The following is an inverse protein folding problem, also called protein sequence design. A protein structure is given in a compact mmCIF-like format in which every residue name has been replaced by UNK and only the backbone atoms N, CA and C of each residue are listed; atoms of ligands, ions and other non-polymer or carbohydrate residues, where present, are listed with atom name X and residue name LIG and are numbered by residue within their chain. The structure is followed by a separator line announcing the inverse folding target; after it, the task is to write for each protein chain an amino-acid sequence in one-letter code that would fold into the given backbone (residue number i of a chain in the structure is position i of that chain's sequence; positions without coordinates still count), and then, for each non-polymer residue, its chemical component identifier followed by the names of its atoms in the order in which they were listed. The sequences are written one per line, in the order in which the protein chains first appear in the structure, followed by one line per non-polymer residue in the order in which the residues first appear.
data_IF_403366823393
#
_entry.id   IF_403366823393
#
_cell.length_a   1.000
_cell.length_b   1.000
_cell.length_c   1.000
_cell.angle_alpha   90.00
_cell.angle_beta   90.00
_cell.angle_gamma   90.00
#
_symmetry.space_group_name_H-M   'P 1'
#
loop_
_entity.id
_entity.type
_entity.pdbx_description
1 polymer ?
#
# COMPACT_ATOMS: atom_id res chain seq x y z
N UNK A 1 -11.26 1.29 -14.02
CA UNK A 1 -9.84 1.33 -14.68
C UNK A 1 -9.44 0.64 -15.60
N UNK A 2 -9.08 0.97 -16.27
CA UNK A 2 -8.52 -0.04 -17.79
C UNK A 2 -7.34 -0.68 -17.19
N UNK A 3 -6.66 -1.76 -18.61
CA UNK A 3 -5.44 -2.11 -17.99
C UNK A 3 -3.77 -1.26 -18.33
N UNK A 4 -4.11 0.18 -18.97
CA UNK A 4 -2.90 0.70 -19.08
C UNK A 4 -3.40 2.17 -17.78
N UNK A 5 -4.13 2.58 -18.07
CA UNK A 5 -4.07 3.04 -16.56
C UNK A 5 -3.31 2.98 -15.34
N UNK A 6 -3.98 1.44 -14.93
CA UNK A 6 -3.70 0.88 -13.66
C UNK A 6 -1.86 0.48 -13.63
N UNK A 7 -1.52 0.16 -14.81
CA UNK A 7 0.02 0.31 -15.05
C UNK A 7 0.85 1.52 -15.18
N UNK A 8 0.19 2.66 -15.80
CA UNK A 8 0.83 3.80 -15.44
C UNK A 8 1.05 4.27 -13.97
N UNK A 9 -0.90 4.01 -13.28
CA UNK A 9 -0.57 4.24 -11.77
C UNK A 9 1.01 3.39 -10.80
N UNK A 10 1.02 1.95 -11.20
CA UNK A 10 1.66 1.60 -10.79
C UNK A 10 3.37 2.18 -11.22
N UNK A 11 3.42 2.12 -12.27
CA UNK A 11 4.77 3.39 -12.66
C UNK A 11 4.56 4.33 -11.48
N UNK A 12 3.81 5.40 -11.66
CA UNK A 12 3.98 6.34 -10.96
C UNK A 12 4.48 6.11 -9.82
N UNK A 13 3.78 5.14 -8.66
CA UNK A 13 3.65 4.69 -7.33
C UNK A 13 5.33 4.34 -7.12
N UNK A 14 5.81 3.38 -8.18
CA UNK A 14 7.09 3.03 -8.27
C UNK A 14 8.17 3.95 -8.16
N UNK A 15 7.71 4.98 -9.28
CA UNK A 15 8.74 6.15 -8.91
C UNK A 15 8.68 7.14 -7.82
N UNK A 16 7.69 7.39 -7.56
CA UNK A 16 7.57 8.01 -5.68
C UNK A 16 8.56 7.45 -5.11
N UNK A 17 8.29 5.68 -4.59
CA UNK A 17 9.56 4.81 -4.06
C UNK A 17 11.05 5.37 -4.07
N UNK A 18 11.30 5.35 -5.67
CA UNK A 18 12.39 5.45 -5.90
C UNK A 18 13.12 6.64 -5.42
N UNK A 19 11.92 7.86 -5.85
CA UNK A 19 13.07 9.09 -5.37
C UNK A 19 12.80 9.42 -4.31
N UNK A 20 12.57 8.50 -3.47
CA UNK A 20 12.58 8.42 -2.22
C UNK A 20 11.67 9.00 -1.72
N UNK A 21 10.28 9.19 -1.86
CA UNK A 21 9.31 9.29 -1.18
C UNK A 21 9.39 8.45 0.75
N UNK A 22 9.27 9.37 1.22
CA UNK A 22 9.58 9.08 3.10
C UNK A 22 7.90 8.43 3.34
N UNK A 23 7.89 6.84 3.52
CA UNK A 23 6.48 6.50 3.65
C UNK A 23 6.97 5.88 5.17
N UNK A 24 5.39 5.93 5.90
CA UNK A 24 5.54 5.73 7.14
C UNK A 24 5.25 4.27 7.89
N UNK A 25 6.69 3.49 7.70
CA UNK A 25 6.66 2.01 7.92
C UNK A 25 6.35 1.76 9.23
N UNK A 26 6.54 2.71 10.30
CA UNK A 26 6.24 2.47 11.62
C UNK A 26 5.37 3.33 11.89
N UNK A 27 4.47 3.57 13.51
CA UNK A 27 4.35 2.10 13.96
C UNK A 27 3.33 1.14 13.14
N UNK A 28 3.70 -0.21 13.46
CA UNK A 28 3.27 -1.24 12.54
C UNK A 28 2.02 -1.56 13.29
N UNK A 29 0.61 -1.53 12.90
CA UNK A 29 -0.46 -1.90 13.54
C UNK A 29 -0.75 -3.55 14.32
N UNK A 30 -0.41 -3.56 15.40
CA UNK A 30 -0.57 -4.85 16.28
C UNK A 30 -1.83 -4.97 16.71
N UNK A 31 -2.68 -4.12 16.90
CA UNK A 31 -3.98 -4.11 17.73
C UNK A 31 -4.77 -3.65 16.08
N UNK A 32 -6.26 -4.44 16.56
CA UNK A 32 -7.27 -3.76 15.14
C UNK A 32 -7.82 -2.42 15.79
N UNK A 33 -7.55 -1.94 17.02
CA UNK A 33 -7.48 -0.57 17.06
C UNK A 33 -6.63 0.67 16.45
N UNK A 34 -5.36 -0.19 16.41
CA UNK A 34 -4.19 0.97 15.13
C UNK A 34 -5.04 1.02 13.80
N UNK A 35 -5.14 -0.37 13.90
CA UNK A 35 -5.56 -0.45 11.86
C UNK A 35 -6.38 0.04 11.22
N UNK A 36 -7.60 0.36 12.38
CA UNK A 36 -8.92 1.46 12.64
C UNK A 36 -8.44 2.68 12.28
N UNK A 37 -7.56 3.07 13.68
CA UNK A 37 -6.80 4.50 13.65
C UNK A 37 -6.32 4.69 12.01
N UNK A 38 -5.41 3.75 11.23
CA UNK A 38 -4.92 4.49 10.01
C UNK A 38 -5.71 3.98 9.05
N UNK A 39 -7.00 3.31 9.18
CA UNK A 39 -8.11 3.13 8.14
C UNK A 39 -8.52 4.53 7.71
N UNK A 40 -9.33 4.87 9.31
CA UNK A 40 -9.55 6.36 9.32
C UNK A 40 -8.59 7.40 8.80
N UNK A 41 -7.66 7.69 9.32
CA UNK A 41 -7.05 8.50 8.59
C UNK A 41 -7.02 8.55 7.16
N UNK A 42 -6.71 6.93 6.50
CA UNK A 42 -6.59 7.02 4.72
C UNK A 42 -8.26 7.73 4.73
N UNK A 43 -9.31 7.21 4.74
CA UNK A 43 -10.79 7.54 4.71
C UNK A 43 -11.13 9.41 5.05
N UNK A 44 -10.26 9.75 5.82
CA UNK A 44 -10.18 11.19 5.47
C UNK A 44 -9.38 12.35 4.59
N UNK A 45 -8.15 11.15 3.91
CA UNK A 45 -7.90 12.43 2.60
C UNK A 45 -8.80 12.10 1.24
N UNK A 46 -8.50 13.54 0.74
CA UNK A 46 -8.88 13.33 -0.96
C UNK A 46 -8.73 11.68 -1.70
N UNK A 47 -9.63 11.14 -1.75
CA UNK A 47 -9.62 10.01 -2.72
C UNK A 47 -8.40 9.77 -3.77
N UNK A 48 -8.00 11.27 -4.28
CA UNK A 48 -6.79 11.40 -5.63
C UNK A 48 -6.18 11.82 -4.84
N UNK A 49 -5.61 11.69 -3.97
CA UNK A 49 -4.48 11.93 -3.36
C UNK A 49 -3.60 10.65 -3.02
N UNK A 50 -2.88 10.24 -3.71
CA UNK A 50 -2.10 9.27 -3.93
C UNK A 50 -0.71 8.95 -3.19
N UNK A 51 -0.43 10.25 -3.24
CA UNK A 51 1.02 10.24 -2.50
C UNK A 51 0.69 10.60 -0.80
N UNK A 52 -0.34 10.92 -0.47
CA UNK A 52 -1.01 10.96 1.09
C UNK A 52 -1.07 9.71 1.56
N UNK A 53 -1.66 8.99 0.37
CA UNK A 53 -1.93 7.41 0.51
C UNK A 53 -1.29 6.54 1.00
N UNK A 54 -0.10 6.73 -0.13
CA UNK A 54 1.10 5.80 0.43
C UNK A 54 2.17 6.36 1.13
N UNK A 55 2.47 7.70 1.73
CA UNK A 55 2.85 8.33 3.07
C UNK A 55 2.20 7.79 4.03
N UNK A 56 0.40 7.57 4.60
CA UNK A 56 0.30 7.01 5.24
C UNK A 56 -0.07 5.34 5.42
N UNK A 57 0.19 4.92 4.38
CA UNK A 57 -0.09 3.04 4.32
C UNK A 57 1.50 2.33 3.94
N UNK A 58 2.38 3.36 4.51
CA UNK A 58 3.79 3.06 4.68
C UNK A 58 4.30 2.17 3.38
N UNK A 59 3.54 2.42 2.14
CA UNK A 59 3.86 1.90 1.16
C UNK A 59 6.08 1.41 0.97
N UNK A 60 6.47 0.25 0.81
CA UNK A 60 8.15 0.26 0.29
C UNK A 60 8.06 -1.09 -0.52
N UNK A 61 9.24 -0.32 -1.78
CA UNK A 61 8.99 -1.03 -3.72
C UNK A 61 9.81 -2.47 -2.59
N UNK A 62 9.74 -3.54 -1.60
CA UNK A 62 10.63 -4.35 -1.33
C UNK A 62 10.28 -5.07 0.10
N UNK A 63 10.55 -6.24 0.00
CA UNK A 63 10.19 -7.00 1.19
C UNK A 63 9.92 -6.10 2.70
N UNK A 64 9.39 -6.58 3.49
CA UNK A 64 9.67 -5.42 5.10
C UNK A 64 9.49 -6.67 6.28
N UNK A 65 10.87 -6.04 7.14
CA UNK A 65 10.52 -6.96 8.19
C UNK A 65 11.14 -8.25 8.70
N UNK A 66 11.57 -9.23 9.99
CA UNK A 66 12.14 -10.19 9.57
C UNK A 66 11.99 -11.41 9.12
N UNK A 67 10.74 -11.32 8.54
CA UNK A 67 9.54 -12.51 7.32
C UNK A 67 9.93 -11.95 6.22
N UNK A 68 9.87 -10.66 5.94
CA UNK A 68 10.32 -10.41 4.71
C UNK A 68 8.73 -10.65 4.06
N UNK A 69 7.65 -9.52 4.66
CA UNK A 69 6.61 -9.55 4.45
C UNK A 69 6.08 -9.20 3.05
N UNK A 70 5.64 -9.67 2.64
CA UNK A 70 5.20 -8.96 0.90
C UNK A 70 3.73 -8.81 0.41
N UNK A 71 3.44 -8.30 0.00
CA UNK A 71 2.27 -7.73 -0.59
C UNK A 71 1.26 -9.27 -1.25
N UNK A 72 2.12 -10.08 -2.27
CA UNK A 72 2.02 -11.41 -2.62
C UNK A 72 1.57 -12.00 -1.32
N UNK A 73 1.62 -12.26 -0.09
CA UNK A 73 1.26 -12.89 1.30
C UNK A 73 -0.29 -12.24 1.52
N UNK A 74 0.01 -10.97 1.25
CA UNK A 74 -1.40 -9.93 1.91
C UNK A 74 -2.54 -10.59 1.52
N UNK A 75 -3.45 -11.04 2.49
CA UNK A 75 -5.34 -10.87 2.57
C UNK A 75 -6.11 -10.26 1.31
N UNK A 76 -5.08 -8.91 1.17
CA UNK A 76 -6.15 -8.13 0.39
C UNK A 76 -5.38 -7.79 -1.11
N UNK A 77 -4.30 -8.51 -1.32
CA UNK A 77 -3.82 -8.27 -2.48
C UNK A 77 -4.12 -9.81 -3.94
N UNK A 78 -4.94 -9.52 -4.80
CA UNK A 78 -5.34 -9.74 -6.18
C UNK A 78 -4.39 -10.03 -7.15
N UNK A 79 -3.85 -11.21 -7.13
CA UNK A 79 -2.69 -11.97 -7.62
C UNK A 79 -2.96 -11.72 -9.00
N UNK A 80 -4.20 -12.18 -9.92
CA UNK A 80 -4.14 -11.64 -11.70
C UNK A 80 -4.46 -10.19 -11.90
N UNK A 81 -4.48 -9.50 -10.73
CA UNK A 81 -4.83 -8.27 -10.97
C UNK A 81 -3.47 -7.22 -10.61
N UNK A 82 -2.67 -7.45 -9.55
CA UNK A 82 -1.42 -6.78 -8.75
C UNK A 82 -1.93 -5.90 -8.40
N UNK A 83 -3.11 -5.91 -7.49
CA UNK A 83 -4.20 -5.19 -7.11
C UNK A 83 -4.11 -5.33 -5.38
N UNK A 84 -4.00 -4.45 -4.90
CA UNK A 84 -4.58 -4.00 -3.57
C UNK A 84 -6.12 -3.59 -3.15
N UNK A 85 -6.81 -4.65 -3.13
CA UNK A 85 -8.40 -4.33 -2.67
C UNK A 85 -8.80 -4.32 -1.50
N UNK A 86 -7.78 -3.72 -0.55
CA UNK A 86 -8.42 -2.89 0.47
C UNK A 86 -9.35 -1.30 -0.08
N UNK A 87 -10.18 -1.29 0.71
CA UNK A 87 -10.94 -0.73 -0.17
C UNK A 87 -10.72 1.19 0.12
N UNK A 88 -10.08 1.36 1.27
CA UNK A 88 -9.14 2.62 1.78
C UNK A 88 -7.77 3.36 0.67
N UNK A 89 -7.53 1.98 0.07
CA UNK A 89 -6.44 2.21 -1.12
C UNK A 89 -6.55 1.85 -2.21
N UNK A 90 -7.49 0.84 -2.67
CA UNK A 90 -8.04 0.72 -4.07
C UNK A 90 -6.96 0.56 -5.09
N UNK A 91 -5.40 0.54 -5.04
CA UNK A 91 -4.88 0.81 -5.89
C UNK A 91 -3.61 -0.23 -6.73
N UNK A 92 -3.44 -0.01 -7.41
CA UNK A 92 -2.16 -1.47 -7.94
C UNK A 92 -0.53 -1.62 -7.05
N UNK A 93 -0.46 -2.63 -6.94
CA UNK A 93 0.60 -3.09 -6.15
C UNK A 93 1.55 -4.20 -6.53
N UNK A 94 3.14 -4.22 -6.54
CA UNK A 94 3.41 -4.99 -6.56
C UNK A 94 3.71 -6.09 -5.90
N UNK A 95 3.90 -7.85 -6.57
CA UNK A 95 3.64 -8.66 -5.23
C UNK A 95 4.88 -8.64 -4.20
N UNK A 96 5.88 -7.93 -4.61
CA UNK A 96 7.06 -7.77 -3.65
C UNK A 96 7.16 -6.80 -2.89
N UNK A 97 6.20 -6.00 -3.20
CA UNK A 97 6.20 -4.72 -2.11
C UNK A 97 5.59 -4.91 -0.98
N UNK A 98 5.70 -3.78 0.29
CA UNK A 98 5.20 -4.10 1.44
C UNK A 98 4.25 -2.45 1.88
N UNK A 99 3.32 -2.87 2.50
CA UNK A 99 2.55 -1.73 3.29
C UNK A 99 2.25 -2.13 4.60
N UNK A 100 2.31 -0.92 5.70
CA UNK A 100 1.94 -1.42 7.08
C UNK A 100 0.65 -1.60 7.51
N UNK A 101 -0.28 -1.79 6.15
CA UNK A 101 -1.46 -2.49 6.59
C UNK A 101 -1.54 -3.96 5.81
N UNK A 102 -0.67 -4.23 5.95
CA UNK A 102 -0.05 -5.97 5.74
C UNK A 102 -0.68 -6.41 6.80
N UNK A 103 -1.40 -7.71 5.88
CA UNK A 103 -2.05 -8.56 7.20
C UNK A 103 -2.08 -10.01 6.26
N UNK A 104 -2.36 -11.07 7.23
CA UNK A 104 -2.64 -12.60 6.74
C UNK A 104 -3.60 -12.98 7.29
#
# INVERSE_FOLDING_TARGET
MNNEQQKAMLRTMAHFMDNGLKTQTEPFPETEKEFAAILDELRALNPDDLEAKMVISGFFNRPYGPDRQRCMECLYYLVHREWCDLPELAVPVDADWWCRLWRI
#
